data_IF_688104711344
#
_entry.id   IF_688104711344
#
_cell.length_a   1.000
_cell.length_b   1.000
_cell.length_c   1.000
_cell.angle_alpha   90.00
_cell.angle_beta   90.00
_cell.angle_gamma   90.00
#
_symmetry.space_group_name_H-M   'P 1'
#
loop_
_entity.id
_entity.type
_entity.pdbx_description
1 polymer ?
2 branched ?
3 water ?
#
# COMPACT_ATOMS: atom_id res chain seq x y z
N UNK A 7 -9.26 -15.81 -13.24
CA UNK A 7 -9.67 -14.65 -12.41
C UNK A 7 -9.74 -13.41 -13.31
N UNK A 8 -10.70 -12.54 -13.07
CA UNK A 8 -10.84 -11.29 -13.82
C UNK A 8 -9.69 -10.35 -13.45
N UNK A 9 -9.20 -9.55 -14.42
CA UNK A 9 -8.08 -8.69 -14.10
C UNK A 9 -8.46 -7.50 -13.21
N UNK A 10 -7.47 -6.95 -12.49
CA UNK A 10 -7.60 -5.68 -11.82
C UNK A 10 -7.25 -4.60 -12.81
N UNK A 11 -8.17 -3.66 -13.05
CA UNK A 11 -7.96 -2.62 -14.05
C UNK A 11 -7.71 -1.27 -13.39
N UNK A 12 -6.64 -0.59 -13.82
CA UNK A 12 -6.26 0.73 -13.31
C UNK A 12 -6.38 0.90 -11.80
N UNK A 13 -5.84 -0.05 -11.04
CA UNK A 13 -5.93 0.14 -9.61
C UNK A 13 -4.93 1.23 -9.20
N UNK A 14 -5.27 2.03 -8.20
CA UNK A 14 -4.33 3.03 -7.67
C UNK A 14 -3.16 2.31 -7.00
N UNK A 15 -1.98 2.93 -7.04
CA UNK A 15 -0.87 2.43 -6.21
C UNK A 15 -0.60 3.37 -5.03
N UNK A 16 -0.34 2.80 -3.83
CA UNK A 16 -0.13 1.35 -3.57
C UNK A 16 -1.41 0.52 -3.70
N UNK A 17 -1.26 -0.71 -4.22
CA UNK A 17 -2.36 -1.65 -4.42
C UNK A 17 -2.13 -2.95 -3.69
N UNK A 18 -3.21 -3.60 -3.24
CA UNK A 18 -3.16 -4.93 -2.68
C UNK A 18 -4.40 -5.67 -3.20
N UNK A 19 -4.20 -6.85 -3.77
CA UNK A 19 -5.34 -7.60 -4.34
C UNK A 19 -5.20 -9.08 -4.13
N UNK A 20 -6.34 -9.74 -3.98
CA UNK A 20 -6.35 -11.20 -3.78
C UNK A 20 -5.94 -11.91 -5.05
N UNK A 21 -5.13 -12.97 -4.89
CA UNK A 21 -4.89 -13.93 -5.95
C UNK A 21 -5.88 -15.09 -5.69
N UNK A 22 -6.98 -15.11 -6.44
CA UNK A 22 -8.02 -16.14 -6.21
C UNK A 22 -7.47 -17.54 -6.44
N UNK A 23 -7.61 -18.41 -5.44
CA UNK A 23 -7.07 -19.77 -5.50
C UNK A 23 -5.66 -19.90 -4.96
N UNK A 24 -5.03 -18.76 -4.70
CA UNK A 24 -3.64 -18.73 -4.25
C UNK A 24 -2.66 -19.01 -5.38
N UNK A 25 -1.38 -18.89 -5.13
CA UNK A 25 -0.40 -19.26 -6.16
C UNK A 25 -0.47 -20.75 -6.39
N UNK A 26 -0.37 -21.12 -7.66
CA UNK A 26 -0.41 -22.51 -8.11
C UNK A 26 0.68 -22.74 -9.14
N UNK A 27 1.27 -23.94 -9.18
CA UNK A 27 2.23 -24.27 -10.25
C UNK A 27 1.60 -23.97 -11.62
N UNK A 28 2.34 -23.25 -12.45
CA UNK A 28 1.94 -22.87 -13.83
C UNK A 28 1.09 -21.60 -13.93
N UNK A 29 0.72 -21.02 -12.79
CA UNK A 29 -0.02 -19.75 -12.81
C UNK A 29 0.85 -18.61 -13.33
N UNK A 30 0.28 -17.75 -14.17
CA UNK A 30 0.97 -16.63 -14.78
C UNK A 30 0.30 -15.33 -14.34
N UNK A 31 1.08 -14.45 -13.71
CA UNK A 31 0.51 -13.19 -13.24
C UNK A 31 1.21 -12.06 -13.97
N UNK A 32 0.45 -11.24 -14.69
CA UNK A 32 1.01 -10.12 -15.45
C UNK A 32 0.70 -8.81 -14.74
N UNK A 33 1.73 -7.97 -14.66
CA UNK A 33 1.62 -6.63 -14.11
C UNK A 33 2.02 -5.71 -15.27
N UNK A 34 1.09 -4.87 -15.69
CA UNK A 34 1.31 -4.03 -16.84
C UNK A 34 1.11 -2.61 -16.35
N UNK A 35 2.06 -1.74 -16.62
CA UNK A 35 2.03 -0.43 -16.02
C UNK A 35 3.10 0.45 -16.64
N UNK A 36 3.39 1.55 -15.94
CA UNK A 36 4.37 2.53 -16.38
C UNK A 36 5.20 2.97 -15.20
N UNK A 37 6.52 3.03 -15.40
CA UNK A 37 7.41 3.56 -14.35
C UNK A 37 7.33 5.08 -14.32
N UNK A 38 7.09 5.63 -13.15
CA UNK A 38 6.94 7.07 -13.00
C UNK A 38 8.31 7.77 -13.14
N UNK A 39 8.25 9.04 -13.53
CA UNK A 39 9.44 9.87 -13.79
C UNK A 39 9.80 10.83 -12.66
N UNK A 40 8.83 11.23 -11.84
CA UNK A 40 9.10 12.22 -10.82
C UNK A 40 8.57 11.81 -9.46
N UNK A 41 8.64 10.51 -9.15
CA UNK A 41 8.03 9.99 -7.93
C UNK A 41 8.90 8.95 -7.23
N UNK A 42 10.21 9.19 -7.22
CA UNK A 42 11.11 8.31 -6.48
C UNK A 42 11.91 7.36 -7.36
N UNK A 43 12.60 6.42 -6.74
CA UNK A 43 13.64 5.66 -7.46
C UNK A 43 13.52 4.15 -7.33
N UNK A 44 12.40 3.69 -6.78
CA UNK A 44 12.16 2.26 -6.49
C UNK A 44 10.67 1.92 -6.61
N UNK A 45 10.38 0.70 -7.07
CA UNK A 45 9.08 0.07 -6.80
C UNK A 45 9.20 -1.38 -6.42
N UNK A 46 8.09 -1.99 -5.97
CA UNK A 46 8.12 -3.42 -5.70
C UNK A 46 6.80 -4.06 -6.06
N UNK A 47 6.92 -5.33 -6.42
CA UNK A 47 5.77 -6.24 -6.55
C UNK A 47 6.01 -7.29 -5.50
N UNK A 48 5.02 -7.49 -4.63
CA UNK A 48 5.11 -8.44 -3.53
C UNK A 48 4.10 -9.59 -3.69
N UNK A 49 4.58 -10.83 -3.57
CA UNK A 49 3.69 -11.99 -3.47
C UNK A 49 3.66 -12.37 -2.00
N UNK A 50 2.50 -12.18 -1.37
CA UNK A 50 2.45 -12.22 0.10
C UNK A 50 1.26 -12.97 0.68
N UNK A 51 1.29 -13.13 2.01
CA UNK A 51 0.24 -13.84 2.74
C UNK A 51 -0.63 -12.84 3.46
N UNK A 52 -1.84 -12.65 2.95
CA UNK A 52 -2.79 -11.75 3.58
C UNK A 52 -2.34 -10.32 3.52
N UNK A 53 -2.68 -9.56 4.54
CA UNK A 53 -2.53 -8.11 4.48
C UNK A 53 -1.43 -7.50 5.35
N UNK A 54 -0.92 -8.27 6.31
CA UNK A 54 0.40 -7.98 6.85
C UNK A 54 1.33 -8.14 5.64
N UNK A 55 2.06 -7.09 5.29
CA UNK A 55 3.19 -7.24 4.40
C UNK A 55 4.38 -7.70 5.20
N UNK A 56 4.15 -8.44 6.29
CA UNK A 56 5.26 -8.97 7.11
C UNK A 56 5.74 -10.33 6.64
N UNK A 57 4.89 -10.98 5.83
CA UNK A 57 5.18 -12.31 5.30
C UNK A 57 5.05 -12.24 3.80
N UNK A 58 6.18 -11.97 3.16
CA UNK A 58 6.21 -11.79 1.70
C UNK A 58 7.09 -12.89 1.15
N UNK A 59 6.47 -13.82 0.41
CA UNK A 59 7.19 -14.96 -0.18
C UNK A 59 8.23 -14.51 -1.22
N UNK A 60 7.89 -13.49 -2.00
CA UNK A 60 8.73 -12.97 -3.06
C UNK A 60 8.47 -11.47 -3.21
N UNK A 61 9.49 -10.67 -2.87
CA UNK A 61 9.60 -9.21 -3.06
C UNK A 61 10.49 -9.00 -4.27
N UNK A 62 9.93 -8.40 -5.32
CA UNK A 62 10.63 -8.13 -6.60
C UNK A 62 10.75 -6.60 -6.72
N UNK A 63 11.98 -6.10 -6.60
CA UNK A 63 12.17 -4.68 -6.21
C UNK A 63 13.16 -3.93 -7.10
N UNK A 64 12.71 -3.46 -8.30
CA UNK A 64 13.61 -2.66 -9.15
C UNK A 64 14.01 -1.32 -8.52
N UNK A 65 15.31 -1.02 -8.60
CA UNK A 65 15.88 0.22 -8.04
C UNK A 65 16.65 0.98 -9.14
N UNK A 66 16.16 2.18 -9.45
CA UNK A 66 16.77 3.06 -10.44
C UNK A 66 17.83 3.88 -9.70
N UNK A 67 18.87 3.15 -9.28
CA UNK A 67 19.90 3.64 -8.40
C UNK A 67 21.19 2.93 -8.75
N UNK A 68 22.32 3.64 -8.64
CA UNK A 68 23.66 3.04 -8.81
C UNK A 68 23.84 2.37 -10.16
N UNK A 69 23.17 2.90 -11.18
CA UNK A 69 23.30 2.34 -12.54
C UNK A 69 22.17 1.39 -12.85
N UNK A 70 21.36 1.10 -11.83
CA UNK A 70 20.14 0.30 -11.97
C UNK A 70 20.33 -1.18 -11.61
N UNK A 71 19.51 -1.69 -10.70
CA UNK A 71 19.56 -3.11 -10.32
C UNK A 71 18.21 -3.55 -9.72
N UNK A 72 18.02 -4.85 -9.61
CA UNK A 72 16.77 -5.36 -9.03
C UNK A 72 17.13 -6.21 -7.80
N UNK A 73 16.44 -5.95 -6.68
CA UNK A 73 16.56 -6.79 -5.50
C UNK A 73 15.43 -7.83 -5.50
N UNK A 74 15.77 -9.07 -5.22
CA UNK A 74 14.78 -10.12 -4.93
C UNK A 74 15.00 -10.61 -3.51
N UNK A 75 13.93 -10.66 -2.72
CA UNK A 75 14.04 -11.05 -1.32
C UNK A 75 12.75 -11.68 -0.79
N UNK A 76 12.81 -12.19 0.43
CA UNK A 76 11.65 -12.79 1.10
C UNK A 76 11.60 -12.17 2.49
N UNK A 77 10.40 -11.91 2.99
CA UNK A 77 10.23 -11.36 4.32
C UNK A 77 9.42 -12.36 5.14
N UNK A 78 9.88 -12.64 6.36
CA UNK A 78 9.16 -13.60 7.21
C UNK A 78 9.05 -13.02 8.60
N UNK A 79 7.83 -12.90 9.10
CA UNK A 79 7.59 -12.32 10.43
C UNK A 79 8.18 -10.92 10.58
N UNK A 80 8.14 -10.17 9.48
CA UNK A 80 8.62 -8.80 9.47
C UNK A 80 10.08 -8.61 9.08
N UNK A 81 10.85 -9.69 9.12
CA UNK A 81 12.29 -9.62 8.88
C UNK A 81 12.67 -9.98 7.46
N UNK A 82 13.41 -9.09 6.82
CA UNK A 82 13.91 -9.31 5.47
C UNK A 82 15.08 -10.32 5.53
N UNK A 83 15.07 -11.25 4.58
CA UNK A 83 16.19 -12.17 4.43
C UNK A 83 17.39 -11.59 3.70
N UNK A 84 18.37 -12.44 3.37
CA UNK A 84 19.44 -11.99 2.51
C UNK A 84 18.95 -11.72 1.09
N UNK A 85 19.38 -10.60 0.50
CA UNK A 85 18.94 -10.21 -0.85
C UNK A 85 19.66 -11.01 -1.89
N UNK A 86 19.00 -11.22 -3.02
CA UNK A 86 19.70 -11.57 -4.23
C UNK A 86 19.58 -10.39 -5.14
N UNK A 87 20.71 -9.93 -5.68
CA UNK A 87 20.69 -8.75 -6.55
C UNK A 87 21.06 -9.07 -7.96
N UNK A 88 20.27 -8.53 -8.89
CA UNK A 88 20.52 -8.70 -10.31
C UNK A 88 20.96 -7.34 -10.79
N UNK A 89 22.22 -7.26 -11.25
CA UNK A 89 22.82 -5.95 -11.52
C UNK A 89 22.58 -5.53 -12.97
N UNK A 90 21.34 -5.70 -13.40
CA UNK A 90 20.85 -5.26 -14.71
C UNK A 90 19.48 -4.65 -14.45
N UNK A 91 19.17 -3.56 -15.14
CA UNK A 91 17.85 -2.97 -15.04
C UNK A 91 17.15 -3.01 -16.40
N UNK A 92 16.08 -3.81 -16.51
CA UNK A 92 15.35 -3.94 -17.76
C UNK A 92 14.18 -2.96 -17.89
N UNK A 93 13.96 -2.14 -16.87
CA UNK A 93 12.92 -1.09 -16.89
C UNK A 93 13.56 0.28 -17.14
N UNK A 94 12.74 1.26 -17.50
CA UNK A 94 13.21 2.64 -17.68
C UNK A 94 12.19 3.66 -17.15
N UNK A 95 12.66 4.64 -16.37
CA UNK A 95 11.76 5.68 -15.84
C UNK A 95 10.98 6.32 -16.96
N UNK A 96 9.67 6.43 -16.74
CA UNK A 96 8.77 7.02 -17.71
C UNK A 96 8.32 6.14 -18.86
N UNK A 97 8.76 4.88 -18.89
CA UNK A 97 8.34 3.94 -19.94
C UNK A 97 7.36 2.86 -19.42
N UNK A 98 6.42 2.42 -20.29
CA UNK A 98 5.53 1.33 -19.95
C UNK A 98 6.25 -0.03 -19.92
N UNK A 99 5.72 -0.96 -19.14
CA UNK A 99 6.30 -2.29 -19.05
C UNK A 99 5.25 -3.39 -18.98
N UNK A 100 5.64 -4.59 -19.39
CA UNK A 100 4.86 -5.79 -19.15
C UNK A 100 5.72 -6.76 -18.34
N UNK A 101 5.27 -7.05 -17.12
CA UNK A 101 6.05 -7.84 -16.18
C UNK A 101 5.25 -9.11 -15.87
N UNK A 102 5.85 -10.28 -16.13
CA UNK A 102 5.11 -11.52 -16.03
C UNK A 102 5.80 -12.46 -15.08
N UNK A 103 5.07 -12.94 -14.09
CA UNK A 103 5.60 -13.87 -13.12
C UNK A 103 4.98 -15.23 -13.39
N UNK A 104 5.80 -16.24 -13.59
CA UNK A 104 5.30 -17.59 -13.87
C UNK A 104 5.72 -18.47 -12.70
N UNK A 105 4.74 -19.06 -12.00
CA UNK A 105 5.03 -19.94 -10.85
C UNK A 105 5.43 -21.31 -11.37
N UNK A 106 6.54 -21.82 -10.88
CA UNK A 106 7.00 -23.15 -11.28
C UNK A 106 7.25 -23.95 -10.02
N UNK A 107 7.50 -25.25 -10.15
CA UNK A 107 7.60 -26.09 -8.95
C UNK A 107 8.68 -25.65 -7.96
N UNK A 108 9.82 -25.19 -8.47
CA UNK A 108 10.92 -24.83 -7.58
C UNK A 108 11.29 -23.36 -7.58
N UNK A 109 10.78 -22.58 -8.54
CA UNK A 109 11.08 -21.15 -8.59
C UNK A 109 9.98 -20.30 -9.23
N UNK A 110 10.13 -18.97 -9.13
CA UNK A 110 9.38 -18.08 -10.00
C UNK A 110 10.27 -17.78 -11.20
N UNK A 111 9.71 -17.80 -12.40
CA UNK A 111 10.40 -17.31 -13.59
C UNK A 111 9.83 -15.94 -13.89
N UNK A 112 10.68 -14.92 -13.97
CA UNK A 112 10.21 -13.54 -14.16
C UNK A 112 10.62 -13.05 -15.55
N UNK A 113 9.64 -12.65 -16.34
CA UNK A 113 9.87 -12.13 -17.69
C UNK A 113 9.57 -10.62 -17.72
N UNK A 114 10.38 -9.86 -18.44
CA UNK A 114 10.11 -8.42 -18.66
C UNK A 114 9.98 -8.18 -20.16
N UNK A 115 8.88 -7.58 -20.58
CA UNK A 115 8.63 -7.34 -22.01
C UNK A 115 8.93 -8.60 -22.86
N UNK A 116 8.52 -9.76 -22.34
CA UNK A 116 8.67 -11.03 -23.02
C UNK A 116 9.96 -11.81 -22.82
N UNK A 117 10.95 -11.21 -22.19
CA UNK A 117 12.27 -11.86 -22.10
C UNK A 117 12.53 -12.30 -20.65
N UNK A 118 12.99 -13.53 -20.47
CA UNK A 118 13.36 -14.02 -19.15
C UNK A 118 14.39 -13.09 -18.53
N UNK A 119 14.12 -12.64 -17.31
CA UNK A 119 14.97 -11.68 -16.61
C UNK A 119 15.64 -12.30 -15.39
N UNK A 120 14.86 -12.97 -14.56
CA UNK A 120 15.44 -13.62 -13.38
C UNK A 120 14.59 -14.81 -12.96
N UNK A 121 15.22 -15.75 -12.25
CA UNK A 121 14.49 -16.84 -11.59
C UNK A 121 14.72 -16.72 -10.09
N UNK A 122 13.67 -16.92 -9.31
CA UNK A 122 13.80 -16.81 -7.87
C UNK A 122 13.34 -18.11 -7.24
N UNK A 123 14.27 -18.81 -6.60
CA UNK A 123 14.04 -20.09 -6.03
C UNK A 123 13.15 -19.91 -4.80
N UNK A 124 12.09 -20.70 -4.70
CA UNK A 124 11.19 -20.61 -3.54
C UNK A 124 11.92 -20.73 -2.22
N UNK A 125 11.70 -19.77 -1.33
CA UNK A 125 12.23 -19.84 0.02
C UNK A 125 11.18 -20.29 1.04
N UNK A 126 9.92 -19.98 0.75
CA UNK A 126 8.81 -20.46 1.55
C UNK A 126 7.76 -21.12 0.64
N UNK A 127 6.86 -21.95 1.21
CA UNK A 127 5.86 -22.59 0.37
C UNK A 127 5.03 -21.57 -0.43
N UNK A 128 5.01 -21.68 -1.76
CA UNK A 128 4.22 -20.72 -2.52
C UNK A 128 2.71 -20.86 -2.39
N UNK A 129 2.23 -22.04 -2.00
CA UNK A 129 0.77 -22.23 -1.83
C UNK A 129 0.20 -21.34 -0.72
N UNK A 130 1.07 -20.85 0.16
CA UNK A 130 0.65 -19.96 1.25
C UNK A 130 0.35 -18.54 0.76
N UNK A 131 0.70 -18.23 -0.48
CA UNK A 131 0.50 -16.87 -0.98
C UNK A 131 -0.89 -16.69 -1.54
N UNK A 132 -1.57 -15.64 -1.07
CA UNK A 132 -2.89 -15.31 -1.59
C UNK A 132 -3.11 -13.85 -2.01
N UNK A 133 -2.03 -13.05 -2.03
CA UNK A 133 -2.18 -11.62 -2.23
C UNK A 133 -1.01 -11.13 -3.08
N UNK A 134 -1.29 -10.23 -4.02
CA UNK A 134 -0.26 -9.50 -4.73
C UNK A 134 -0.39 -8.04 -4.33
N UNK A 135 0.74 -7.40 -4.00
CA UNK A 135 0.76 -5.99 -3.64
C UNK A 135 1.82 -5.26 -4.46
N UNK A 136 1.55 -3.99 -4.79
CA UNK A 136 2.46 -3.19 -5.63
C UNK A 136 2.60 -1.80 -5.02
N UNK A 137 3.82 -1.33 -4.87
CA UNK A 137 4.00 0.02 -4.34
C UNK A 137 5.23 0.69 -4.93
N UNK A 138 5.34 1.99 -4.68
CA UNK A 138 6.47 2.79 -5.15
C UNK A 138 6.23 3.55 -6.44
N UNK A 139 7.28 3.68 -7.23
CA UNK A 139 7.33 4.67 -8.32
C UNK A 139 6.78 4.12 -9.62
N UNK A 140 5.54 3.63 -9.56
CA UNK A 140 4.83 3.08 -10.74
C UNK A 140 3.37 3.47 -10.70
N UNK A 141 2.76 3.41 -11.89
CA UNK A 141 1.30 3.42 -11.94
C UNK A 141 0.89 2.15 -12.69
N UNK A 142 -0.29 1.63 -12.39
CA UNK A 142 -0.70 0.36 -12.98
C UNK A 142 -1.81 0.54 -13.97
N UNK A 143 -1.70 -0.16 -15.10
CA UNK A 143 -2.82 -0.31 -16.02
C UNK A 143 -3.66 -1.55 -15.67
N UNK A 144 -3.01 -2.71 -15.52
CA UNK A 144 -3.74 -3.90 -15.12
C UNK A 144 -2.87 -4.93 -14.46
N UNK A 145 -3.48 -5.81 -13.67
CA UNK A 145 -2.86 -7.05 -13.22
C UNK A 145 -3.80 -8.19 -13.66
N UNK A 146 -3.26 -9.21 -14.29
CA UNK A 146 -4.08 -10.25 -14.89
C UNK A 146 -3.53 -11.60 -14.50
N UNK A 147 -4.35 -12.63 -14.72
CA UNK A 147 -4.04 -13.97 -14.23
C UNK A 147 -4.31 -14.98 -15.33
N UNK B 7 -13.17 -5.93 17.19
CA UNK B 7 -12.11 -6.48 16.34
C UNK B 7 -10.76 -6.48 17.10
N UNK B 8 -9.96 -7.53 16.92
CA UNK B 8 -8.60 -7.57 17.45
C UNK B 8 -7.76 -6.55 16.69
N UNK B 9 -6.78 -5.92 17.39
CA UNK B 9 -5.95 -4.95 16.69
C UNK B 9 -5.02 -5.56 15.65
N UNK B 10 -4.63 -4.76 14.65
CA UNK B 10 -3.55 -5.14 13.77
C UNK B 10 -2.27 -4.68 14.44
N UNK B 11 -1.37 -5.62 14.75
CA UNK B 11 -0.11 -5.30 15.44
C UNK B 11 1.03 -5.26 14.45
N UNK B 12 1.84 -4.19 14.53
CA UNK B 12 2.98 -3.98 13.65
C UNK B 12 2.69 -4.33 12.17
N UNK B 13 1.59 -3.79 11.61
CA UNK B 13 1.33 -4.04 10.19
C UNK B 13 2.37 -3.31 9.33
N UNK B 14 2.90 -3.96 8.29
CA UNK B 14 3.79 -3.25 7.36
C UNK B 14 3.05 -2.16 6.57
N UNK B 15 3.74 -1.08 6.25
CA UNK B 15 3.25 0.02 5.39
C UNK B 15 3.90 -0.08 3.99
N UNK B 16 3.09 -0.04 2.91
CA UNK B 16 1.65 0.23 2.88
C UNK B 16 0.82 -0.93 3.42
N UNK B 17 -0.30 -0.60 4.06
CA UNK B 17 -1.23 -1.53 4.69
C UNK B 17 -2.64 -1.29 4.24
N UNK B 18 -3.35 -2.38 3.95
CA UNK B 18 -4.81 -2.31 3.76
C UNK B 18 -5.38 -3.45 4.55
N UNK B 19 -6.47 -3.19 5.26
CA UNK B 19 -7.08 -4.18 6.14
C UNK B 19 -8.58 -4.00 6.31
N UNK B 20 -9.27 -5.10 6.59
CA UNK B 20 -10.71 -5.06 6.83
C UNK B 20 -11.08 -4.44 8.17
N UNK B 21 -12.11 -3.58 8.14
CA UNK B 21 -12.76 -3.12 9.37
C UNK B 21 -13.99 -4.01 9.54
N UNK B 22 -13.97 -4.88 10.56
CA UNK B 22 -15.08 -5.82 10.79
C UNK B 22 -16.32 -5.08 11.24
N UNK B 23 -17.43 -5.32 10.54
CA UNK B 23 -18.69 -4.63 10.81
C UNK B 23 -18.86 -3.36 9.99
N UNK B 24 -17.76 -2.92 9.36
CA UNK B 24 -17.75 -1.65 8.65
C UNK B 24 -17.75 -0.47 9.61
N UNK B 25 -17.72 0.74 9.07
CA UNK B 25 -17.83 1.91 9.92
C UNK B 25 -19.20 1.95 10.58
N UNK B 26 -19.23 2.28 11.86
CA UNK B 26 -20.47 2.40 12.61
C UNK B 26 -20.43 3.66 13.47
N UNK B 27 -21.60 4.27 13.68
CA UNK B 27 -21.70 5.45 14.55
C UNK B 27 -21.12 5.12 15.90
N UNK B 28 -20.15 5.90 16.37
CA UNK B 28 -19.54 5.73 17.69
C UNK B 28 -18.24 4.92 17.71
N UNK B 29 -17.95 4.24 16.60
CA UNK B 29 -16.68 3.48 16.46
C UNK B 29 -15.45 4.40 16.58
N UNK B 30 -14.44 3.94 17.30
CA UNK B 30 -13.17 4.65 17.43
C UNK B 30 -12.09 3.77 16.85
N UNK B 31 -11.34 4.32 15.90
CA UNK B 31 -10.26 3.59 15.25
C UNK B 31 -8.97 4.35 15.56
N UNK B 32 -8.00 3.65 16.16
CA UNK B 32 -6.71 4.26 16.51
C UNK B 32 -5.63 3.75 15.59
N UNK B 33 -4.79 4.67 15.10
CA UNK B 33 -3.61 4.39 14.28
C UNK B 33 -2.43 4.98 15.09
N UNK B 34 -1.59 4.09 15.61
CA UNK B 34 -0.48 4.46 16.48
C UNK B 34 0.82 4.04 15.79
N UNK B 35 1.76 4.98 15.69
CA UNK B 35 2.95 4.66 14.91
C UNK B 35 3.95 5.80 15.01
N UNK B 36 4.82 5.86 14.01
CA UNK B 36 5.91 6.82 13.95
C UNK B 36 6.05 7.34 12.51
N UNK B 37 6.20 8.65 12.37
CA UNK B 37 6.51 9.27 11.07
C UNK B 37 7.97 8.97 10.75
N UNK B 38 8.24 8.46 9.56
CA UNK B 38 9.63 8.09 9.21
C UNK B 38 10.51 9.34 9.15
N UNK B 39 11.80 9.17 9.43
CA UNK B 39 12.74 10.28 9.31
C UNK B 39 13.45 10.18 7.94
N UNK B 40 13.07 9.18 7.14
CA UNK B 40 13.49 9.14 5.73
C UNK B 40 12.85 10.26 4.94
N UNK B 41 13.23 10.39 3.67
CA UNK B 41 13.02 11.65 2.95
C UNK B 41 11.61 11.88 2.39
N UNK B 42 10.76 10.85 2.42
CA UNK B 42 9.38 10.94 1.94
C UNK B 42 8.57 11.93 2.76
N UNK B 43 7.55 12.53 2.16
CA UNK B 43 6.97 13.74 2.75
C UNK B 43 5.45 13.68 2.92
N UNK B 44 4.84 12.55 2.61
CA UNK B 44 3.40 12.40 2.77
C UNK B 44 3.06 11.05 3.34
N UNK B 45 1.98 10.99 4.08
CA UNK B 45 1.34 9.75 4.40
C UNK B 45 -0.15 9.95 4.38
N UNK B 46 -0.88 8.85 4.45
CA UNK B 46 -2.33 8.92 4.46
C UNK B 46 -2.91 7.76 5.19
N UNK B 47 -4.03 8.04 5.85
CA UNK B 47 -4.93 7.04 6.39
C UNK B 47 -6.20 7.16 5.58
N UNK B 48 -6.61 6.06 4.96
CA UNK B 48 -7.81 6.04 4.12
C UNK B 48 -8.91 5.18 4.74
N UNK B 49 -10.12 5.71 4.74
CA UNK B 49 -11.30 4.92 5.01
C UNK B 49 -11.99 4.75 3.66
N UNK B 50 -12.01 3.51 3.19
CA UNK B 50 -12.37 3.20 1.80
C UNK B 50 -13.33 2.03 1.61
N UNK B 51 -13.86 1.91 0.39
CA UNK B 51 -14.75 0.83 0.02
C UNK B 51 -13.94 -0.09 -0.86
N UNK B 52 -13.70 -1.32 -0.39
CA UNK B 52 -12.91 -2.29 -1.13
C UNK B 52 -11.47 -1.90 -1.26
N UNK B 53 -10.73 -2.58 -2.16
CA UNK B 53 -9.30 -2.42 -2.24
C UNK B 53 -8.75 -1.74 -3.49
N UNK B 54 -9.60 -1.10 -4.30
CA UNK B 54 -9.13 -0.53 -5.57
C UNK B 54 -8.37 0.78 -5.37
N UNK B 55 -8.67 1.49 -4.28
CA UNK B 55 -8.11 2.81 -4.01
C UNK B 55 -8.84 3.92 -4.77
N UNK B 56 -9.87 3.55 -5.53
CA UNK B 56 -10.59 4.49 -6.38
C UNK B 56 -11.86 5.07 -5.72
N UNK B 57 -12.33 4.42 -4.65
CA UNK B 57 -13.40 4.94 -3.82
C UNK B 57 -12.94 5.05 -2.38
N UNK B 58 -12.58 6.27 -1.98
CA UNK B 58 -12.11 6.57 -0.61
C UNK B 58 -13.02 7.62 0.01
N UNK B 59 -13.80 7.20 1.03
CA UNK B 59 -14.75 8.09 1.72
C UNK B 59 -14.08 9.22 2.47
N UNK B 60 -12.93 8.92 3.06
CA UNK B 60 -12.18 9.89 3.86
C UNK B 60 -10.70 9.57 3.77
N UNK B 61 -9.97 10.48 3.13
CA UNK B 61 -8.52 10.43 2.86
C UNK B 61 -7.97 11.49 3.82
N UNK B 62 -7.23 11.06 4.84
CA UNK B 62 -6.59 11.96 5.82
C UNK B 62 -5.09 11.96 5.52
N UNK B 63 -4.56 13.11 5.09
CA UNK B 63 -3.32 13.17 4.29
C UNK B 63 -2.34 14.26 4.69
N UNK B 64 -1.55 14.02 5.76
CA UNK B 64 -0.53 15.00 6.12
C UNK B 64 0.62 15.10 5.13
N UNK B 65 1.07 16.33 4.92
CA UNK B 65 2.12 16.68 3.95
C UNK B 65 3.20 17.57 4.56
N UNK B 66 4.42 17.05 4.64
CA UNK B 66 5.58 17.76 5.16
C UNK B 66 6.22 18.58 4.04
N UNK B 67 5.46 19.56 3.58
CA UNK B 67 5.74 20.28 2.36
C UNK B 67 5.20 21.69 2.49
N UNK B 68 5.91 22.69 1.95
CA UNK B 68 5.37 24.05 1.90
C UNK B 68 5.09 24.61 3.32
N UNK B 69 5.86 24.12 4.31
CA UNK B 69 5.75 24.52 5.72
C UNK B 69 4.88 23.60 6.58
N UNK B 70 4.27 22.58 5.94
CA UNK B 70 3.42 21.57 6.61
C UNK B 70 1.94 21.88 6.55
N UNK B 71 1.16 20.96 5.98
CA UNK B 71 -0.31 21.06 5.97
C UNK B 71 -0.91 19.68 5.86
N UNK B 72 -2.21 19.60 6.07
CA UNK B 72 -2.92 18.33 6.01
C UNK B 72 -4.09 18.45 5.04
N UNK B 73 -4.16 17.50 4.11
CA UNK B 73 -5.24 17.43 3.15
C UNK B 73 -6.29 16.45 3.63
N UNK B 74 -7.56 16.84 3.52
CA UNK B 74 -8.70 15.93 3.71
C UNK B 74 -9.53 15.85 2.40
N UNK B 75 -9.89 14.65 1.97
CA UNK B 75 -10.62 14.50 0.71
C UNK B 75 -11.38 13.18 0.60
N UNK B 76 -12.15 13.08 -0.47
CA UNK B 76 -12.96 11.92 -0.77
C UNK B 76 -12.63 11.58 -2.23
N UNK B 77 -12.45 10.30 -2.51
CA UNK B 77 -12.24 9.87 -3.90
C UNK B 77 -13.46 9.06 -4.29
N UNK B 78 -14.05 9.38 -5.45
CA UNK B 78 -15.25 8.69 -5.95
C UNK B 78 -15.01 8.26 -7.40
N UNK B 79 -15.06 6.95 -7.63
CA UNK B 79 -14.77 6.36 -8.96
C UNK B 79 -13.49 6.90 -9.60
N UNK B 80 -12.44 7.06 -8.78
CA UNK B 80 -11.15 7.52 -9.26
C UNK B 80 -10.94 9.02 -9.31
N UNK B 81 -12.01 9.77 -9.09
CA UNK B 81 -11.94 11.21 -9.09
C UNK B 81 -11.88 11.75 -7.65
N UNK B 82 -10.82 12.51 -7.39
CA UNK B 82 -10.68 13.19 -6.12
C UNK B 82 -11.59 14.41 -6.15
N UNK B 83 -12.18 14.70 -5.00
CA UNK B 83 -13.05 15.86 -4.86
C UNK B 83 -12.24 17.10 -4.53
N UNK B 84 -12.92 18.15 -4.08
CA UNK B 84 -12.25 19.37 -3.68
C UNK B 84 -11.59 19.12 -2.31
N UNK B 85 -10.32 19.49 -2.17
CA UNK B 85 -9.58 19.25 -0.93
C UNK B 85 -10.04 20.21 0.13
N UNK B 86 -10.03 19.75 1.38
CA UNK B 86 -10.03 20.63 2.52
C UNK B 86 -8.63 20.61 3.06
N UNK B 87 -8.08 21.78 3.35
CA UNK B 87 -6.72 21.84 3.87
C UNK B 87 -6.68 22.48 5.24
N UNK B 88 -5.88 21.91 6.14
CA UNK B 88 -5.58 22.59 7.39
C UNK B 88 -4.10 22.94 7.34
N UNK B 89 -3.79 24.22 7.58
CA UNK B 89 -2.43 24.74 7.40
C UNK B 89 -1.69 24.71 8.72
N UNK B 90 -1.96 23.70 9.54
CA UNK B 90 -1.15 23.40 10.73
C UNK B 90 -0.75 21.93 10.68
N UNK B 91 0.51 21.63 11.02
CA UNK B 91 1.00 20.25 10.97
C UNK B 91 1.24 19.77 12.41
N UNK B 92 0.39 18.84 12.90
CA UNK B 92 0.51 18.31 14.26
C UNK B 92 1.47 17.13 14.39
N UNK B 93 2.05 16.69 13.26
CA UNK B 93 2.98 15.56 13.24
C UNK B 93 4.40 16.07 13.06
N UNK B 94 5.39 15.24 13.34
CA UNK B 94 6.77 15.62 13.18
C UNK B 94 7.54 14.43 12.65
N UNK B 95 8.35 14.65 11.61
CA UNK B 95 9.18 13.56 11.08
C UNK B 95 10.04 12.96 12.18
N UNK B 96 10.10 11.63 12.20
CA UNK B 96 10.84 10.87 13.21
C UNK B 96 10.14 10.65 14.55
N UNK B 97 8.98 11.27 14.76
CA UNK B 97 8.29 11.22 16.05
C UNK B 97 7.05 10.29 16.07
N UNK B 98 6.79 9.66 17.23
CA UNK B 98 5.58 8.85 17.39
C UNK B 98 4.34 9.71 17.41
N UNK B 99 3.21 9.14 17.00
CA UNK B 99 1.92 9.80 17.09
C UNK B 99 0.85 8.79 17.50
N UNK B 100 -0.23 9.31 18.09
CA UNK B 100 -1.44 8.52 18.25
C UNK B 100 -2.55 9.26 17.54
N UNK B 101 -3.11 8.63 16.52
CA UNK B 101 -4.17 9.24 15.71
C UNK B 101 -5.45 8.48 16.02
N UNK B 102 -6.51 9.18 16.39
CA UNK B 102 -7.77 8.53 16.77
C UNK B 102 -8.90 9.12 15.97
N UNK B 103 -9.57 8.27 15.22
CA UNK B 103 -10.71 8.68 14.43
C UNK B 103 -11.98 8.24 15.16
N UNK B 104 -12.87 9.19 15.46
CA UNK B 104 -14.18 8.84 16.01
C UNK B 104 -15.26 9.08 14.95
N UNK B 105 -16.03 8.04 14.69
CA UNK B 105 -17.12 8.12 13.72
C UNK B 105 -18.37 8.69 14.42
N UNK B 106 -18.92 9.76 13.85
CA UNK B 106 -20.18 10.34 14.32
C UNK B 106 -21.18 10.46 13.18
N UNK B 107 -22.44 10.78 13.51
CA UNK B 107 -23.50 10.98 12.52
C UNK B 107 -23.09 11.92 11.39
N UNK B 108 -22.57 13.06 11.79
CA UNK B 108 -22.32 14.11 10.82
C UNK B 108 -20.89 14.11 10.29
N UNK B 109 -19.93 13.57 11.05
CA UNK B 109 -18.52 13.73 10.67
C UNK B 109 -17.60 12.62 11.20
N UNK B 110 -16.34 12.66 10.76
CA UNK B 110 -15.23 12.03 11.48
C UNK B 110 -14.59 13.12 12.35
N UNK B 111 -14.37 12.83 13.63
CA UNK B 111 -13.56 13.68 14.49
C UNK B 111 -12.20 13.03 14.62
N UNK B 112 -11.15 13.81 14.33
CA UNK B 112 -9.81 13.27 14.28
C UNK B 112 -8.98 13.92 15.38
N UNK B 113 -8.51 13.09 16.33
CA UNK B 113 -7.64 13.53 17.41
C UNK B 113 -6.21 13.15 17.09
N UNK B 114 -5.27 14.05 17.33
CA UNK B 114 -3.85 13.73 17.19
C UNK B 114 -3.26 13.92 18.58
N UNK B 115 -2.72 12.84 19.13
CA UNK B 115 -2.13 12.85 20.46
C UNK B 115 -3.14 13.40 21.47
N UNK B 116 -4.40 13.00 21.31
CA UNK B 116 -5.48 13.33 22.24
C UNK B 116 -6.09 14.74 22.15
N UNK B 117 -5.75 15.47 21.11
CA UNK B 117 -6.28 16.83 20.92
C UNK B 117 -7.06 16.83 19.61
N UNK B 118 -8.31 17.28 19.64
CA UNK B 118 -9.08 17.45 18.41
C UNK B 118 -8.36 18.35 17.39
N UNK B 119 -8.11 17.76 16.21
CA UNK B 119 -7.32 18.40 15.17
C UNK B 119 -8.15 18.77 13.95
N UNK B 120 -8.98 17.87 13.48
CA UNK B 120 -9.84 18.18 12.37
C UNK B 120 -11.17 17.44 12.49
N UNK B 121 -12.21 18.03 11.90
CA UNK B 121 -13.48 17.41 11.63
C UNK B 121 -13.63 17.26 10.11
N UNK B 122 -14.17 16.13 9.67
CA UNK B 122 -14.39 15.87 8.25
C UNK B 122 -15.82 15.43 8.04
N UNK B 123 -16.63 16.28 7.44
CA UNK B 123 -18.05 16.01 7.37
C UNK B 123 -18.31 15.05 6.22
N UNK B 124 -19.13 14.04 6.46
CA UNK B 124 -19.33 12.96 5.50
C UNK B 124 -19.82 13.45 4.15
N UNK B 125 -19.13 13.03 3.09
CA UNK B 125 -19.51 13.35 1.71
C UNK B 125 -20.18 12.18 0.99
N UNK B 126 -19.85 10.97 1.41
CA UNK B 126 -20.56 9.77 1.02
C UNK B 126 -21.05 9.05 2.29
N UNK B 127 -22.05 8.17 2.19
CA UNK B 127 -22.49 7.46 3.40
C UNK B 127 -21.33 6.68 4.02
N UNK B 128 -21.11 6.87 5.32
CA UNK B 128 -19.98 6.21 5.99
C UNK B 128 -20.14 4.70 6.17
N UNK B 129 -21.36 4.21 6.05
CA UNK B 129 -21.61 2.76 6.15
C UNK B 129 -21.04 1.97 4.96
N UNK B 130 -20.76 2.65 3.86
CA UNK B 130 -20.14 2.03 2.69
C UNK B 130 -18.65 1.71 2.91
N UNK B 131 -18.11 2.08 4.07
CA UNK B 131 -16.68 1.87 4.34
C UNK B 131 -16.45 0.52 5.00
N UNK B 132 -15.58 -0.29 4.40
CA UNK B 132 -15.25 -1.60 4.98
C UNK B 132 -13.76 -1.89 5.16
N UNK B 133 -12.93 -0.92 4.78
CA UNK B 133 -11.48 -1.14 4.67
C UNK B 133 -10.76 0.10 5.18
N UNK B 134 -9.69 -0.12 5.93
CA UNK B 134 -8.76 0.94 6.30
C UNK B 134 -7.43 0.71 5.60
N UNK B 135 -6.87 1.76 5.03
CA UNK B 135 -5.54 1.63 4.47
C UNK B 135 -4.68 2.76 4.96
N UNK B 136 -3.38 2.47 5.02
CA UNK B 136 -2.37 3.42 5.46
C UNK B 136 -1.19 3.31 4.52
N UNK B 137 -0.71 4.45 4.04
CA UNK B 137 0.45 4.45 3.15
C UNK B 137 1.34 5.66 3.33
N UNK B 138 2.55 5.58 2.79
CA UNK B 138 3.47 6.70 2.87
C UNK B 138 4.52 6.60 3.95
N UNK B 139 4.97 7.77 4.39
CA UNK B 139 6.16 7.90 5.22
C UNK B 139 5.84 7.64 6.67
N UNK B 140 5.23 6.50 6.98
CA UNK B 140 5.03 6.13 8.39
C UNK B 140 5.38 4.66 8.59
N UNK B 141 5.75 4.34 9.82
CA UNK B 141 5.71 2.95 10.31
C UNK B 141 4.63 2.84 11.38
N UNK B 142 4.02 1.67 11.47
CA UNK B 142 2.86 1.47 12.33
C UNK B 142 3.18 0.54 13.48
N UNK B 143 2.76 0.93 14.69
CA UNK B 143 2.74 0.01 15.82
C UNK B 143 1.46 -0.82 15.89
N UNK B 144 0.30 -0.16 15.81
CA UNK B 144 -0.96 -0.88 15.83
C UNK B 144 -2.08 -0.08 15.18
N UNK B 145 -3.10 -0.80 14.74
CA UNK B 145 -4.39 -0.20 14.39
C UNK B 145 -5.42 -0.93 15.26
N UNK B 146 -6.19 -0.18 16.05
CA UNK B 146 -7.14 -0.80 16.97
C UNK B 146 -8.53 -0.23 16.81
N UNK B 147 -9.49 -0.91 17.40
CA UNK B 147 -10.91 -0.62 17.25
C UNK B 147 -11.60 -0.72 18.60
N UNK B 148 -12.40 0.29 18.93
CA UNK B 148 -13.12 0.36 20.20
C UNK B 148 -14.51 0.86 19.93
#
# INVERSE_FOLDING_TARGET
MAFSGSQAPYLSPAVPFSGTIQGGLQDGLQITVNGTVLSSSGTRFAVNFQTGFSGNDIAFHFNPRFEDGGYVVCNTRQNGSWGPEERKTHMPFQKGMPFDLCFLVQSSDFKVMVNGILFVQYFHRVPFHRVDTISVNGSVQLSYISFQ
MAFSGSQAPYLSPAVPFSGTIQGGLQDGLQITVNGTVLSSSGTRFAVNFQTGFSGNDIAFHFNPRFEDGGYVVCNTRQNGSWGPEERKTHMPFQKGMPFDLCFLVQSSDFKVMVNGILFVQYFHRVPFHRVDTISVNGSVQLSYISFQ
#
